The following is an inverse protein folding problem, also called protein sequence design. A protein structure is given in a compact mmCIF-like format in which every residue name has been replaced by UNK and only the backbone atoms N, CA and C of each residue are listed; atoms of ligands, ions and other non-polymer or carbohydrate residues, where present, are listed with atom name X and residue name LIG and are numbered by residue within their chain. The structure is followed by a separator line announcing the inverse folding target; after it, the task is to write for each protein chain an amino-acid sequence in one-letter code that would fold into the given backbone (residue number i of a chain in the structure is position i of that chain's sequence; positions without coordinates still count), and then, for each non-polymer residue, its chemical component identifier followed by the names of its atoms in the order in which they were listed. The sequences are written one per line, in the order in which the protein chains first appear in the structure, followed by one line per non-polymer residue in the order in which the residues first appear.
data_IF_681356462749
#
_entry.id   IF_681356462749
#
_cell.length_a   1.000
_cell.length_b   1.000
_cell.length_c   1.000
_cell.angle_alpha   90.00
_cell.angle_beta   90.00
_cell.angle_gamma   90.00
#
_symmetry.space_group_name_H-M   'P 1'
#
loop_
_entity.id
_entity.type
_entity.pdbx_description
1 polymer ?
#
# COMPACT_ATOMS: atom_id res chain seq x y z
N UNK A 1 -16.01 8.89 -40.04
CA UNK A 1 -17.03 8.18 -39.25
C UNK A 1 -16.43 7.08 -38.07
N UNK A 2 -15.61 6.74 -38.36
CA UNK A 2 -14.73 5.57 -37.46
C UNK A 2 -13.43 6.12 -36.25
N UNK A 3 -13.18 7.60 -36.49
CA UNK A 3 -12.18 8.31 -36.03
C UNK A 3 -13.09 8.84 -34.65
N UNK A 4 -14.38 9.17 -34.48
CA UNK A 4 -15.27 9.78 -33.11
C UNK A 4 -15.31 8.55 -32.36
N UNK A 5 -15.47 6.95 -32.83
CA UNK A 5 -15.58 6.00 -31.86
C UNK A 5 -14.23 5.14 -31.74
N UNK A 6 -13.30 5.07 -32.11
CA UNK A 6 -12.01 4.94 -31.45
C UNK A 6 -11.41 5.92 -30.48
N UNK A 7 -11.95 7.31 -30.33
CA UNK A 7 -11.78 8.48 -29.85
C UNK A 7 -12.50 8.09 -28.24
N UNK A 8 -13.65 7.57 -28.45
CA UNK A 8 -14.71 7.53 -27.49
C UNK A 8 -14.23 5.93 -26.70
N UNK A 9 -13.80 4.77 -27.65
CA UNK A 9 -13.05 3.65 -26.84
C UNK A 9 -12.03 4.06 -25.86
N UNK A 10 -11.26 4.94 -26.03
CA UNK A 10 -9.85 5.37 -25.79
C UNK A 10 -10.39 5.97 -24.07
N UNK A 11 -11.08 6.92 -24.42
CA UNK A 11 -11.80 7.96 -23.35
C UNK A 11 -12.66 6.71 -21.90
N UNK A 12 -13.10 5.93 -22.80
CA UNK A 12 -14.22 4.90 -21.96
C UNK A 12 -12.91 3.90 -21.36
N UNK A 13 -11.79 3.74 -21.56
CA UNK A 13 -11.15 2.71 -21.13
C UNK A 13 -9.90 3.63 -19.81
N UNK A 14 -9.95 4.83 -19.82
CA UNK A 14 -9.28 5.59 -19.19
C UNK A 14 -10.05 6.19 -17.87
N UNK A 15 -11.40 5.59 -18.03
CA UNK A 15 -12.32 6.11 -16.56
C UNK A 15 -12.48 5.06 -15.60
N UNK A 16 -12.19 3.74 -15.64
CA UNK A 16 -12.43 2.58 -14.96
C UNK A 16 -10.69 2.13 -14.96
N UNK A 17 -9.78 2.34 -14.58
CA UNK A 17 -8.80 1.60 -14.17
C UNK A 17 -8.91 1.87 -12.58
N UNK A 18 -8.23 0.51 -11.74
CA UNK A 18 -7.97 0.61 -10.22
C UNK A 18 -6.71 0.74 -10.30
N UNK A 19 -6.14 1.13 -9.40
CA UNK A 19 -4.68 1.58 -9.48
C UNK A 19 -4.10 0.60 -8.89
N UNK A 20 -3.17 -0.39 -8.80
CA UNK A 20 -2.72 -1.11 -8.33
C UNK A 20 -1.43 -0.74 -7.41
N UNK A 21 -1.10 -1.16 -6.31
CA UNK A 21 0.04 -0.67 -4.92
C UNK A 21 0.53 -1.44 -4.45
N UNK A 22 2.10 -1.24 -4.08
CA UNK A 22 2.49 -1.96 -3.15
C UNK A 22 2.85 -1.76 -2.18
N UNK A 23 2.53 -2.27 -0.75
CA UNK A 23 3.07 -1.22 0.73
C UNK A 23 3.61 -2.24 0.88
N UNK A 24 4.92 -1.88 1.80
CA UNK A 24 6.23 -2.63 2.46
C UNK A 24 6.91 -1.30 3.95
N UNK A 25 6.87 -2.63 4.56
CA UNK A 25 7.61 -1.57 6.05
C UNK A 25 8.79 -2.17 6.15
N UNK A 26 9.92 -0.97 6.87
CA UNK A 26 11.08 -1.76 7.76
C UNK A 26 10.97 -1.03 8.82
N UNK A 27 11.31 -1.95 10.29
CA UNK A 27 11.44 -1.06 11.64
C UNK A 27 12.51 -1.79 12.38
N UNK A 28 13.43 -0.65 12.51
CA UNK A 28 14.86 -1.01 13.71
C UNK A 28 14.31 -0.32 14.71
N UNK A 29 14.48 -1.92 15.58
CA UNK A 29 14.16 -1.73 16.94
C UNK A 29 15.96 -2.18 17.20
N UNK A 30 16.34 -1.19 18.42
CA UNK A 30 17.64 -0.82 19.25
C UNK A 30 17.26 -1.36 20.74
N UNK A 31 17.72 -2.35 21.34
CA UNK A 31 17.64 -2.38 22.98
C UNK A 31 16.35 -2.17 23.14
N UNK A 32 15.27 -2.59 22.35
CA UNK A 32 13.84 -2.14 22.83
C UNK A 32 13.36 -0.80 22.30
N UNK A 33 13.97 0.44 21.80
CA UNK A 33 13.45 1.82 21.13
C UNK A 33 13.35 1.07 19.68
N UNK A 34 12.50 1.69 18.93
CA UNK A 34 12.77 2.11 17.28
C UNK A 34 13.79 3.14 17.47
N UNK A 35 14.92 2.99 16.81
CA UNK A 35 15.78 3.29 15.82
C UNK A 35 15.50 4.01 14.37
N UNK A 36 14.59 3.10 14.08
CA UNK A 36 14.95 3.46 12.63
C UNK A 36 13.06 2.85 12.32
N UNK A 37 12.13 4.15 11.19
CA UNK A 37 11.23 3.60 10.47
C UNK A 37 11.20 4.07 8.73
N UNK A 38 11.06 2.93 8.01
CA UNK A 38 11.10 3.28 6.73
C UNK A 38 9.46 2.55 6.43
N UNK A 39 8.53 3.47 6.25
CA UNK A 39 6.66 2.78 5.02
C UNK A 39 6.97 3.40 3.82
N UNK A 40 6.52 2.58 2.75
CA UNK A 40 6.47 3.38 1.59
C UNK A 40 5.71 2.59 0.68
N UNK A 41 5.08 3.34 -0.15
CA UNK A 41 3.98 3.05 -1.37
C UNK A 41 4.75 2.93 -2.78
N UNK A 42 4.76 2.22 -3.35
CA UNK A 42 4.89 2.31 -4.31
C UNK A 42 3.56 1.56 -5.52
N UNK A 43 3.50 1.98 -7.04
CA UNK A 43 2.45 1.67 -8.16
C UNK A 43 3.39 0.26 -8.33
N UNK A 44 2.42 -0.84 -8.35
CA UNK A 44 2.39 -2.24 -8.88
C UNK A 44 3.03 -1.83 -10.25
N UNK A 45 4.38 -2.42 -11.06
CA UNK A 45 4.56 -2.78 -12.08
C UNK A 45 3.21 -4.07 -12.48
N UNK A 46 3.19 -4.91 -12.16
CA UNK A 46 2.72 -6.22 -12.63
C UNK A 46 1.37 -5.96 -12.18
N UNK A 47 -0.03 -6.10 -13.30
CA UNK A 47 -1.09 -5.34 -12.92
C UNK A 47 -1.89 -7.27 -12.97
N UNK A 48 -3.10 -7.49 -12.32
CA UNK A 48 -4.00 -8.78 -12.48
C UNK A 48 -4.04 -9.14 -11.32
N UNK A 49 -5.16 -9.95 -10.96
CA UNK A 49 -5.56 -10.50 -9.24
C UNK A 49 -6.52 -11.66 -9.71
N UNK A 50 -6.44 -11.88 -9.05
CA UNK A 50 -7.41 -13.40 -9.45
C UNK A 50 -8.96 -12.73 -8.27
N UNK A 51 -9.05 -12.40 -7.39
CA UNK A 51 -9.86 -12.10 -6.05
C UNK A 51 -9.34 -10.77 -5.87
N UNK A 52 -10.21 -10.11 -5.20
CA UNK A 52 -9.59 -8.78 -4.43
C UNK A 52 -10.67 -9.25 -2.81
N UNK A 53 -10.13 -8.84 -1.72
CA UNK A 53 -10.61 -8.79 -0.28
C UNK A 53 -10.60 -7.24 0.18
N UNK A 54 -11.79 -6.84 0.94
CA UNK A 54 -12.06 -5.51 1.20
C UNK A 54 -11.43 -5.77 2.45
N UNK A 55 -10.57 -4.48 2.62
CA UNK A 55 -9.50 -4.26 4.14
C UNK A 55 -10.13 -3.05 4.86
N UNK A 56 -10.41 -1.73 3.72
CA UNK A 56 -11.01 -1.11 4.83
C UNK A 56 -11.50 0.28 3.95
N UNK A 57 -12.13 1.06 4.68
CA UNK A 57 -12.30 2.38 3.84
C UNK A 57 -11.60 3.30 4.76
N UNK A 58 -10.67 4.24 3.85
CA UNK A 58 -10.41 5.87 4.51
C UNK A 58 -11.67 6.60 4.04
N UNK A 59 -12.31 7.39 5.03
CA UNK A 59 -13.36 7.91 4.33
C UNK A 59 -12.63 9.82 4.19
N UNK A 60 -11.66 9.56 3.26
CA UNK A 60 -11.28 11.66 2.74
C UNK A 60 -11.20 11.00 1.13
N UNK A 61 -11.84 12.24 1.03
CA UNK A 61 -12.34 12.43 -0.72
C UNK A 61 -10.63 12.46 -1.20
N UNK A 62 -10.29 11.77 -2.07
CA UNK A 62 -9.31 12.28 -3.19
C UNK A 62 -9.11 13.72 -3.84
N UNK A 63 -8.26 14.71 -3.14
CA UNK A 63 -8.58 15.83 -4.10
C UNK A 63 -8.04 15.86 -5.90
N UNK A 64 -9.15 16.38 -6.36
CA UNK A 64 -8.89 16.88 -7.23
C UNK A 64 -7.71 17.32 -8.25
N UNK A 65 -6.44 17.69 -7.56
CA UNK A 65 -5.26 18.21 -8.09
C UNK A 65 -4.11 17.14 -7.57
N UNK A 66 -4.57 15.56 -6.84
CA UNK A 66 -3.80 15.19 -6.33
C UNK A 66 -3.41 13.95 -7.24
N UNK A 67 -2.31 12.98 -7.21
CA UNK A 67 -2.10 11.56 -7.97
C UNK A 67 -2.69 10.74 -6.41
N UNK A 68 -3.15 9.46 -7.08
CA UNK A 68 -3.41 8.42 -6.24
C UNK A 68 -2.15 7.88 -5.08
N UNK A 69 -0.91 7.53 -5.43
CA UNK A 69 0.15 7.93 -4.94
C UNK A 69 0.27 9.06 -3.79
N UNK A 70 -0.03 9.93 -4.24
CA UNK A 70 0.42 11.29 -3.21
C UNK A 70 -0.67 11.10 -2.29
N UNK A 71 -1.93 10.68 -2.55
CA UNK A 71 -3.01 10.65 -1.29
C UNK A 71 -2.72 9.57 -0.60
N UNK A 72 -2.31 8.18 -1.14
CA UNK A 72 -1.61 6.83 -0.32
C UNK A 72 -0.92 7.70 0.53
N UNK A 73 0.06 8.62 0.06
CA UNK A 73 1.27 8.75 0.95
C UNK A 73 1.04 10.04 1.98
N UNK A 74 -0.06 10.91 1.67
CA UNK A 74 -1.06 11.66 2.97
C UNK A 74 -1.18 10.63 3.81
N UNK A 75 -2.10 9.31 3.64
CA UNK A 75 -2.53 8.60 4.30
C UNK A 75 -2.24 6.94 4.96
N UNK A 76 -0.90 7.26 5.16
CA UNK A 76 0.11 6.22 5.32
C UNK A 76 -0.10 5.35 6.71
N UNK A 77 -0.47 6.07 7.79
CA UNK A 77 -1.11 5.82 8.92
C UNK A 77 -2.15 5.05 8.92
N UNK A 78 -2.49 5.55 8.47
CA UNK A 78 -4.54 4.93 8.44
C UNK A 78 -4.50 3.22 7.49
N UNK A 79 -3.55 3.47 6.20
CA UNK A 79 -2.99 2.53 5.50
C UNK A 79 -2.62 1.25 6.22
N UNK A 80 -1.63 1.72 6.91
CA UNK A 80 -0.67 0.62 8.01
C UNK A 80 -1.58 0.21 8.52
N UNK A 81 -2.67 1.08 9.73
CA UNK A 81 -3.76 0.06 10.28
C UNK A 81 -4.62 -0.54 9.70
N UNK A 82 -5.05 -0.60 8.38
CA UNK A 82 -5.89 -1.68 7.39
C UNK A 82 -4.85 -2.60 7.35
N UNK A 83 -3.53 -2.96 7.09
CA UNK A 83 -3.03 -3.99 6.81
C UNK A 83 -2.24 -5.01 8.86
N UNK A 84 -2.24 -3.98 9.28
CA UNK A 84 -1.81 -5.19 10.41
C UNK A 84 -3.18 -5.21 11.09
N UNK A 85 -4.23 -4.44 11.01
CA UNK A 85 -5.44 -5.83 11.31
C UNK A 85 -5.82 -6.95 10.70
N UNK A 86 -4.97 -6.93 9.49
CA UNK A 86 -5.15 -7.99 8.80
C UNK A 86 -3.67 -8.97 9.19
N UNK A 87 -3.81 -10.50 9.35
CA UNK A 87 -2.50 -11.30 9.80
C UNK A 87 -1.73 -11.06 8.57
N UNK A 88 -0.73 -10.11 9.00
CA UNK A 88 0.47 -9.76 8.46
C UNK A 88 2.12 -10.94 8.58
N UNK A 89 2.45 -11.30 7.40
CA UNK A 89 3.65 -11.78 7.69
C UNK A 89 4.86 -11.08 7.61
N UNK A 90 5.41 -11.47 9.08
CA UNK A 90 6.39 -10.12 9.43
C UNK A 90 8.15 -11.27 9.21
N UNK A 91 9.03 -10.89 9.18
CA UNK A 91 10.39 -11.20 8.70
C UNK A 91 10.93 -10.54 9.92
N UNK A 92 11.19 -10.95 11.05
CA UNK A 92 12.04 -10.84 11.86
C UNK A 92 13.56 -11.32 11.94
N UNK A 93 14.68 -10.33 11.98
CA UNK A 93 16.26 -10.71 11.85
C UNK A 93 16.57 -9.81 13.47
N UNK A 94 16.64 -10.73 14.57
CA UNK A 94 17.96 -9.97 15.62
C UNK A 94 18.94 -10.32 15.76
N UNK A 95 20.07 -9.48 15.76
CA UNK A 95 21.42 -9.60 15.90
C UNK A 95 21.87 -8.98 17.30
N UNK A 96 22.39 -9.86 18.30
CA UNK A 96 22.80 -9.55 19.59
C UNK A 96 24.59 -9.85 19.69
N UNK A 97 24.64 -8.21 20.46
CA UNK A 97 26.43 -8.35 20.44
C UNK A 97 26.55 -8.87 21.77
N UNK A 98 27.17 -9.65 21.87
CA UNK A 98 27.54 -10.44 23.46
C UNK A 98 28.59 -9.62 24.44
N UNK A 99 29.61 -8.71 23.80
CA UNK A 99 30.65 -7.62 24.09
C UNK A 99 29.62 -7.14 24.80
N UNK A 100 28.42 -5.60 24.30
CA UNK A 100 28.12 -4.82 24.51
C UNK A 100 26.38 -4.51 25.18
N UNK A 101 26.09 -6.21 25.38
CA UNK A 101 24.42 -6.64 25.54
C UNK A 101 23.82 -5.49 24.42
N UNK A 102 24.19 -5.21 23.45
CA UNK A 102 23.22 -4.72 22.42
C UNK A 102 22.25 -5.40 21.94
N UNK A 103 21.14 -5.31 21.52
CA UNK A 103 20.12 -6.14 20.70
C UNK A 103 19.87 -5.32 19.29
N UNK A 104 19.55 -5.48 18.71
CA UNK A 104 18.79 -5.28 17.24
C UNK A 104 18.29 -5.89 16.74
N UNK A 105 17.18 -5.68 16.54
CA UNK A 105 16.10 -6.65 16.14
C UNK A 105 15.37 -5.63 14.64
N UNK A 106 15.93 -6.29 13.31
CA UNK A 106 14.89 -6.03 11.96
C UNK A 106 13.65 -6.50 11.89
N UNK A 107 12.46 -5.48 11.97
CA UNK A 107 11.20 -6.04 11.24
C UNK A 107 10.77 -5.67 9.93
N UNK A 108 10.84 -6.46 9.27
CA UNK A 108 10.04 -6.25 7.94
C UNK A 108 8.65 -6.99 7.42
N UNK A 109 7.59 -6.11 7.22
CA UNK A 109 6.24 -6.61 6.99
C UNK A 109 6.55 -6.93 5.15
N UNK A 110 6.14 -7.97 5.09
CA UNK A 110 6.15 -8.32 3.82
C UNK A 110 5.45 -7.77 2.63
N UNK A 111 6.20 -7.48 1.31
CA UNK A 111 5.00 -6.66 0.64
C UNK A 111 3.98 -7.19 0.01
N UNK A 112 2.76 -6.31 0.84
CA UNK A 112 1.44 -6.53 0.30
C UNK A 112 0.97 -5.42 -1.10
N UNK A 113 -0.01 -6.36 -1.63
CA UNK A 113 -0.43 -5.72 -2.61
C UNK A 113 -1.25 -5.78 -3.06
N UNK A 114 -1.86 -4.32 -3.45
CA UNK A 114 -3.88 -3.87 -2.79
C UNK A 114 -3.55 -2.78 -3.92
N UNK A 115 -5.15 -2.84 -4.37
CA UNK A 115 -5.95 -1.91 -5.19
C UNK A 115 -6.59 -0.70 -3.77
N UNK A 116 -6.58 0.31 -4.66
CA UNK A 116 -7.38 1.51 -4.37
C UNK A 116 -8.67 1.68 -5.82
N UNK A 117 -9.47 1.71 -4.80
CA UNK A 117 -10.96 2.68 -5.55
C UNK A 117 -10.92 3.95 -5.05
N UNK A 118 -11.30 4.86 -5.86
CA UNK A 118 -11.69 6.00 -5.25
C UNK A 118 -13.26 6.50 -5.28
N UNK A 119 -14.18 6.73 -4.73
CA UNK A 119 -15.57 6.80 -4.62
C UNK A 119 -15.77 7.74 -4.30
N UNK A 120 -17.00 8.63 -4.34
CA UNK A 120 -17.54 10.06 -3.36
C UNK A 120 -17.69 10.08 -2.21
N UNK A 121 -17.07 9.10 -1.39
CA UNK A 121 -17.12 8.77 0.32
C UNK A 121 -15.63 8.23 0.90
N UNK A 122 -14.71 8.49 -0.27
CA UNK A 122 -13.41 8.33 0.29
C UNK A 122 -12.50 7.02 -0.36
N UNK A 123 -11.96 6.42 -0.45
CA UNK A 123 -11.02 5.29 -0.62
C UNK A 123 -11.09 4.03 -0.15
N UNK A 124 -11.83 2.95 -1.41
CA UNK A 124 -12.08 1.62 -0.71
C UNK A 124 -10.24 0.83 -0.95
N UNK A 125 -9.58 0.26 0.08
CA UNK A 125 -8.77 -0.24 0.53
C UNK A 125 -8.95 -1.48 -0.08
N UNK A 126 -8.37 -2.46 -0.90
CA UNK A 126 -8.55 -4.08 -1.28
C UNK A 126 -7.33 -4.27 -1.55
N UNK A 127 -6.97 -5.84 -0.47
CA UNK A 127 -5.91 -6.90 -0.65
C UNK A 127 -6.01 -7.72 -2.17
N UNK A 128 -4.88 -7.67 -2.77
CA UNK A 128 -4.96 -8.60 -4.11
C UNK A 128 -4.35 -10.06 -3.71
N UNK A 129 -5.16 -11.10 -3.70
CA UNK A 129 -5.19 -12.40 -3.63
C UNK A 129 -5.00 -12.99 -5.37
N UNK A 130 -3.92 -13.80 -5.48
CA UNK A 130 -3.32 -14.60 -7.00
C UNK A 130 -3.74 -16.07 -6.54
#
# INVERSE_FOLDING_TARGET
MARAFCLLIFALNTLFGSDEFIFWAKLIVSNGVISSDNIAISSSMVRGYDSKELLCIIPDDKPSNSTSLEYLNSHKDELFECFIKEQVKILENSLTNLNSTDITTELTIIPIRFIVEFKSNGATISKITR
#
